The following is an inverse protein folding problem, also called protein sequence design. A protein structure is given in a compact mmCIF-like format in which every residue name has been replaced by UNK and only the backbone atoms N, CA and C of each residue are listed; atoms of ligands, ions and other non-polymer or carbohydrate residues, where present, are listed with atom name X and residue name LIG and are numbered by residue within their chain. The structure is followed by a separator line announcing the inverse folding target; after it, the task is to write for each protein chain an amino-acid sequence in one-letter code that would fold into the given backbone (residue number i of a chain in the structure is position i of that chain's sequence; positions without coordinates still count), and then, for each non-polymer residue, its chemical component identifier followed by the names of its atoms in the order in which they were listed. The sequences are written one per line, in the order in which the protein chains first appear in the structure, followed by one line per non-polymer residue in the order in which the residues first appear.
data_IF_739631646797
#
_entry.id   IF_739631646797
#
_cell.length_a   1.000
_cell.length_b   1.000
_cell.length_c   1.000
_cell.angle_alpha   90.00
_cell.angle_beta   90.00
_cell.angle_gamma   90.00
#
_symmetry.space_group_name_H-M   'P 1'
#
loop_
_entity.id
_entity.type
_entity.pdbx_description
1 polymer ?
#
# COMPACT_ATOMS: atom_id res chain seq x y z
N UNK A 1 -47.87 20.81 6.93
CA UNK A 1 -48.25 20.78 5.76
C UNK A 1 -47.63 21.83 4.67
N UNK A 2 -46.79 21.31 3.36
CA UNK A 2 -46.42 22.32 2.86
C UNK A 2 -44.89 23.02 3.12
N UNK A 3 -43.76 22.50 2.66
CA UNK A 3 -42.40 22.63 2.69
C UNK A 3 -41.35 21.53 1.92
N UNK A 4 -41.82 20.41 1.69
CA UNK A 4 -41.41 19.23 1.11
C UNK A 4 -40.97 19.27 -0.45
N UNK A 5 -41.82 20.43 -0.94
CA UNK A 5 -41.82 19.80 -2.25
C UNK A 5 -41.32 20.27 -3.18
N UNK A 6 -40.06 21.48 -2.97
CA UNK A 6 -39.09 21.93 -4.17
C UNK A 6 -37.56 21.35 -4.21
N UNK A 7 -37.25 20.61 -2.74
CA UNK A 7 -36.04 19.67 -2.75
C UNK A 7 -36.21 18.31 -3.40
N UNK A 8 -37.53 17.92 -3.80
CA UNK A 8 -37.31 16.62 -4.40
C UNK A 8 -37.46 17.17 -6.27
N UNK A 9 -37.21 18.13 -6.51
CA UNK A 9 -37.50 18.56 -7.91
C UNK A 9 -35.97 18.57 -8.02
N UNK A 10 -35.13 19.32 -7.55
CA UNK A 10 -33.75 19.64 -7.97
C UNK A 10 -32.62 18.19 -8.12
N UNK A 11 -32.84 17.59 -7.45
CA UNK A 11 -32.35 15.75 -7.47
C UNK A 11 -33.04 15.64 -8.65
N UNK A 12 -34.38 15.10 -9.49
CA UNK A 12 -34.68 14.51 -10.72
C UNK A 12 -33.99 15.38 -11.94
N UNK A 13 -33.38 16.63 -11.44
CA UNK A 13 -33.04 17.27 -12.82
C UNK A 13 -31.29 17.22 -13.13
N UNK A 14 -30.79 16.32 -12.44
CA UNK A 14 -29.21 15.88 -12.92
C UNK A 14 -29.41 14.35 -13.62
N UNK A 15 -30.68 13.83 -13.65
CA UNK A 15 -30.30 12.46 -14.32
C UNK A 15 -31.15 13.05 -16.06
N UNK A 16 -31.34 13.40 -16.22
CA UNK A 16 -31.45 14.20 -18.22
C UNK A 16 -30.70 14.86 -18.32
N UNK A 17 -29.44 14.78 -18.55
CA UNK A 17 -28.43 15.40 -19.34
C UNK A 17 -27.51 14.15 -20.04
N UNK A 18 -27.91 13.03 -19.78
CA UNK A 18 -27.42 11.75 -20.75
C UNK A 18 -27.81 11.78 -22.50
N UNK A 19 -29.11 12.31 -22.76
CA UNK A 19 -29.84 11.74 -23.67
C UNK A 19 -29.22 12.87 -24.99
N UNK A 20 -28.68 13.93 -25.18
CA UNK A 20 -28.49 14.55 -26.64
C UNK A 20 -27.26 13.84 -27.08
N UNK A 21 -25.87 13.85 -27.15
CA UNK A 21 -25.17 12.66 -27.67
C UNK A 21 -25.40 12.00 -28.97
N UNK A 22 -26.17 10.64 -28.33
CA UNK A 22 -26.61 9.87 -29.82
C UNK A 22 -27.10 10.25 -30.68
N UNK A 23 -27.97 11.19 -30.46
CA UNK A 23 -28.85 11.75 -32.03
C UNK A 23 -27.79 12.74 -32.35
N UNK A 24 -26.78 13.74 -32.16
CA UNK A 24 -25.90 14.41 -32.50
C UNK A 24 -25.03 13.20 -33.61
N UNK A 25 -24.98 12.14 -32.61
CA UNK A 25 -23.56 11.39 -33.60
C UNK A 25 -24.59 10.49 -35.00
N UNK A 26 -25.31 9.94 -34.68
CA UNK A 26 -26.29 9.48 -35.47
C UNK A 26 -27.10 10.41 -36.74
N UNK A 27 -27.19 11.97 -36.56
CA UNK A 27 -27.25 12.95 -37.21
C UNK A 27 -26.07 13.02 -38.34
N UNK A 28 -25.03 12.89 -37.85
CA UNK A 28 -23.48 13.05 -38.56
C UNK A 28 -23.24 11.95 -39.11
N UNK A 29 -23.74 10.80 -38.49
CA UNK A 29 -23.23 9.56 -39.34
C UNK A 29 -23.92 9.76 -40.63
N UNK A 30 -25.36 9.83 -40.44
CA UNK A 30 -26.22 10.27 -42.43
C UNK A 30 -25.75 11.20 -42.78
N UNK A 31 -25.36 12.31 -42.42
CA UNK A 31 -24.62 13.46 -43.33
C UNK A 31 -23.38 12.97 -44.11
N UNK A 32 -22.58 12.20 -43.26
CA UNK A 32 -21.21 11.45 -43.60
C UNK A 32 -21.71 10.50 -44.62
N UNK A 33 -23.01 9.88 -44.13
CA UNK A 33 -23.31 8.41 -45.70
C UNK A 33 -23.95 9.05 -46.53
N UNK A 34 -24.56 10.45 -47.04
CA UNK A 34 -24.79 11.28 -47.85
C UNK A 34 -23.73 12.03 -48.88
N UNK A 35 -22.86 11.82 -47.84
CA UNK A 35 -20.97 12.52 -49.05
C UNK A 35 -20.42 11.13 -49.14
N UNK A 36 -21.11 9.45 -49.23
CA UNK A 36 -20.13 8.67 -49.52
C UNK A 36 -19.11 8.26 -48.37
N UNK A 37 -18.63 9.20 -47.25
CA UNK A 37 -17.97 8.84 -46.37
C UNK A 37 -18.69 7.71 -45.79
N UNK A 38 -18.22 6.23 -46.17
CA UNK A 38 -18.77 5.19 -45.35
C UNK A 38 -18.29 5.09 -44.31
N UNK A 39 -16.65 4.75 -44.28
CA UNK A 39 -16.19 4.58 -43.07
C UNK A 39 -16.25 5.66 -41.84
N UNK A 40 -16.20 6.58 -41.98
CA UNK A 40 -16.45 7.87 -41.04
C UNK A 40 -18.14 7.43 -40.20
N UNK A 41 -18.80 7.46 -41.49
CA UNK A 41 -20.41 6.83 -41.26
C UNK A 41 -20.11 6.00 -40.61
N UNK A 42 -19.79 4.50 -40.08
CA UNK A 42 -20.23 3.48 -39.92
C UNK A 42 -19.53 3.84 -38.00
N UNK A 43 -18.36 4.52 -38.01
CA UNK A 43 -17.92 4.90 -36.87
C UNK A 43 -18.56 5.80 -35.63
N UNK A 44 -19.54 6.55 -36.73
CA UNK A 44 -20.57 7.41 -35.70
C UNK A 44 -21.98 6.77 -35.71
N UNK A 45 -22.40 6.05 -36.63
CA UNK A 45 -23.66 4.97 -36.16
C UNK A 45 -22.83 4.29 -34.94
N UNK A 46 -21.67 3.29 -34.81
CA UNK A 46 -21.30 2.79 -33.74
C UNK A 46 -21.61 3.75 -32.39
N UNK A 47 -20.66 4.65 -32.24
CA UNK A 47 -20.81 5.51 -31.37
C UNK A 47 -22.17 6.22 -30.98
N UNK A 48 -22.99 6.35 -32.12
CA UNK A 48 -24.81 7.05 -31.68
C UNK A 48 -25.39 5.42 -31.07
N UNK A 49 -24.89 3.91 -31.21
CA UNK A 49 -25.68 3.39 -30.28
C UNK A 49 -25.10 2.80 -29.43
N UNK A 50 -23.83 2.69 -29.24
CA UNK A 50 -22.66 3.18 -28.15
C UNK A 50 -23.96 4.33 -26.73
N UNK A 51 -24.05 4.96 -27.18
CA UNK A 51 -24.19 5.78 -25.97
C UNK A 51 -25.85 5.33 -25.96
N UNK A 52 -26.69 5.07 -26.77
CA UNK A 52 -28.03 4.81 -26.71
C UNK A 52 -28.22 3.39 -26.80
N UNK A 53 -28.29 1.84 -26.68
CA UNK A 53 -28.05 0.75 -26.98
C UNK A 53 -29.25 0.41 -27.63
N UNK A 54 -30.77 1.01 -27.16
CA UNK A 54 -31.81 0.34 -27.09
C UNK A 54 -32.06 1.44 -28.70
N UNK A 55 -31.62 2.15 -29.34
CA UNK A 55 -31.80 3.12 -30.55
C UNK A 55 -31.37 2.04 -31.58
N UNK A 56 -32.81 1.48 -32.17
CA UNK A 56 -33.14 0.64 -33.39
C UNK A 56 -32.88 1.14 -34.51
N UNK A 57 -32.90 2.05 -34.88
CA UNK A 57 -32.47 2.82 -36.11
C UNK A 57 -31.16 2.98 -36.35
N UNK A 58 -30.08 3.61 -34.85
CA UNK A 58 -28.76 2.93 -34.98
C UNK A 58 -28.25 1.79 -35.34
N UNK A 59 -29.20 0.89 -34.91
CA UNK A 59 -28.44 -0.34 -34.69
C UNK A 59 -28.92 -1.00 -36.45
N UNK A 60 -29.57 -0.70 -36.81
CA UNK A 60 -30.00 -1.03 -38.33
C UNK A 60 -29.12 -0.05 -39.07
N UNK A 61 -28.85 1.03 -39.73
CA UNK A 61 -27.87 1.65 -39.65
C UNK A 61 -26.14 1.50 -39.84
N UNK A 62 -26.01 0.68 -38.82
CA UNK A 62 -24.92 0.11 -38.00
C UNK A 62 -24.93 -1.34 -38.99
N UNK A 63 -25.47 -2.09 -39.14
CA UNK A 63 -25.68 -3.17 -39.40
C UNK A 63 -25.46 -3.33 -41.04
N UNK A 64 -25.75 -2.22 -41.92
CA UNK A 64 -25.74 -1.75 -43.19
C UNK A 64 -24.67 -0.99 -43.49
N UNK A 65 -24.07 0.11 -42.93
CA UNK A 65 -23.62 0.55 -43.16
C UNK A 65 -22.10 0.14 -42.62
N UNK A 66 -22.28 -0.31 -41.59
CA UNK A 66 -21.01 -1.16 -40.69
C UNK A 66 -20.29 -2.31 -41.04
N UNK A 67 -21.30 -3.35 -42.59
CA UNK A 67 -21.05 -4.59 -43.26
C UNK A 67 -20.41 -3.83 -44.39
N UNK A 68 -20.45 -2.50 -44.55
CA UNK A 68 -19.58 -2.04 -46.21
C UNK A 68 -18.11 -1.40 -45.55
N UNK A 69 -17.89 -0.71 -44.23
CA UNK A 69 -17.01 -0.76 -43.70
C UNK A 69 -16.13 -1.88 -43.07
N UNK A 70 -16.27 -3.21 -42.77
CA UNK A 70 -15.42 -4.11 -42.76
C UNK A 70 -15.57 -4.36 -43.79
N UNK A 71 -16.35 -4.72 -45.35
CA UNK A 71 -15.85 -4.91 -46.37
C UNK A 71 -14.32 -3.71 -46.86
N UNK A 72 -14.85 -2.77 -46.77
CA UNK A 72 -13.13 -2.26 -46.93
C UNK A 72 -12.39 -2.22 -46.21
N UNK A 73 -12.39 -2.50 -44.93
CA UNK A 73 -11.22 -2.62 -44.02
C UNK A 73 -10.57 -4.36 -44.56
N UNK A 74 -11.78 -5.40 -44.96
CA UNK A 74 -11.27 -6.90 -44.98
C UNK A 74 -10.48 -6.18 -46.44
N UNK A 75 -10.97 -5.83 -47.23
CA UNK A 75 -10.52 -5.69 -48.46
C UNK A 75 -8.75 -5.14 -48.21
N UNK A 76 -8.43 -3.82 -47.18
CA UNK A 76 -6.94 -3.45 -46.70
C UNK A 76 -6.91 -4.55 -46.14
N UNK A 77 -6.97 -5.21 -45.49
CA UNK A 77 -6.28 -6.77 -44.87
C UNK A 77 -5.81 -7.58 -45.97
N UNK A 78 -6.47 -8.50 -46.80
CA UNK A 78 -6.83 -8.87 -47.98
C UNK A 78 -5.12 -8.29 -48.63
N UNK A 79 -5.26 -7.12 -48.97
CA UNK A 79 -4.11 -6.24 -50.06
C UNK A 79 -2.96 -6.53 -49.22
N UNK A 80 -2.75 -6.35 -47.78
CA UNK A 80 -2.02 -6.22 -46.78
C UNK A 80 -1.34 -7.32 -47.02
N UNK A 81 -1.85 -8.79 -46.41
CA UNK A 81 -2.07 -9.38 -46.61
C UNK A 81 -1.04 -10.36 -47.79
N UNK A 82 -1.75 -10.08 -48.86
CA UNK A 82 -1.27 -10.88 -50.61
C UNK A 82 0.33 -10.24 -50.91
N UNK A 83 0.42 -8.80 -50.57
CA UNK A 83 1.39 -8.08 -51.11
C UNK A 83 2.77 -8.05 -49.83
N UNK A 84 2.37 -9.18 -49.01
CA UNK A 84 3.36 -9.62 -47.71
C UNK A 84 3.96 -8.22 -47.16
N UNK A 85 2.95 -7.60 -46.86
CA UNK A 85 3.19 -6.23 -45.87
C UNK A 85 2.26 -6.54 -44.66
N UNK A 86 3.44 -7.57 -43.80
CA UNK A 86 3.42 -7.89 -42.55
C UNK A 86 2.81 -7.28 -41.63
N UNK A 87 3.47 -6.16 -41.00
CA UNK A 87 3.17 -5.00 -40.10
C UNK A 87 1.98 -4.60 -40.22
N UNK A 88 1.63 -3.82 -41.95
CA UNK A 88 0.26 -3.89 -42.17
C UNK A 88 -0.75 -4.70 -42.20
N UNK A 89 -0.71 -6.02 -42.32
CA UNK A 89 -1.56 -6.77 -42.26
C UNK A 89 -2.34 -7.27 -41.05
N UNK A 90 -0.89 -6.47 -39.97
CA UNK A 90 -1.36 -7.20 -38.71
C UNK A 90 -2.30 -5.82 -38.48
N UNK A 91 -1.39 -4.75 -38.49
CA UNK A 91 -2.69 -3.79 -37.83
C UNK A 91 -4.20 -3.54 -38.89
N UNK A 92 -4.21 -3.73 -39.91
CA UNK A 92 -5.68 -3.79 -40.51
C UNK A 92 -6.40 -4.90 -40.19
N UNK A 93 -5.84 -6.45 -39.67
CA UNK A 93 -6.48 -7.20 -39.10
C UNK A 93 -6.94 -6.96 -38.03
N UNK A 94 -6.14 -6.10 -37.11
CA UNK A 94 -6.71 -5.70 -35.27
C UNK A 94 -7.97 -4.87 -35.26
N UNK A 95 -7.17 -4.01 -36.45
CA UNK A 95 -8.53 -2.85 -36.83
C UNK A 95 -10.08 -3.59 -36.72
N UNK A 96 -10.12 -4.07 -37.85
CA UNK A 96 -11.19 -5.12 -38.48
C UNK A 96 -11.91 -6.00 -37.35
N UNK A 97 -11.14 -6.62 -36.34
CA UNK A 97 -11.65 -7.46 -34.86
C UNK A 97 -11.93 -6.42 -34.01
N UNK A 98 -11.07 -5.11 -34.05
CA UNK A 98 -11.61 -4.21 -32.93
C UNK A 98 -13.25 -4.04 -33.22
N UNK A 99 -13.21 -3.28 -34.47
CA UNK A 99 -14.41 -2.52 -35.11
C UNK A 99 -15.45 -4.10 -34.95
N UNK A 100 -15.40 -5.11 -35.51
CA UNK A 100 -16.58 -6.16 -35.15
C UNK A 100 -16.65 -6.63 -34.14
N UNK A 101 -15.96 -6.60 -32.85
CA UNK A 101 -15.79 -7.30 -31.41
C UNK A 101 -16.82 -5.96 -30.75
N UNK A 102 -16.28 -4.66 -31.51
CA UNK A 102 -17.38 -3.88 -30.48
C UNK A 102 -18.62 -3.41 -31.13
N UNK A 103 -18.49 -3.88 -32.20
CA UNK A 103 -20.27 -3.84 -33.15
C UNK A 103 -21.05 -5.01 -32.29
N UNK A 104 -20.64 -5.74 -32.39
CA UNK A 104 -21.25 -7.46 -31.69
C UNK A 104 -21.57 -6.90 -30.03
N UNK A 105 -20.98 -6.79 -29.37
CA UNK A 105 -21.24 -6.37 -28.45
C UNK A 105 -22.38 -5.50 -27.82
N UNK A 106 -22.95 -5.11 -29.16
CA UNK A 106 -24.04 -4.20 -28.92
C UNK A 106 -25.26 -4.84 -29.80
N UNK A 107 -24.92 -6.01 -30.07
CA UNK A 107 -25.98 -7.00 -30.39
C UNK A 107 -25.84 -6.42 -32.26
N UNK A 108 -25.03 -6.27 -32.58
CA UNK A 108 -24.53 -6.14 -34.48
C UNK A 108 -23.76 -7.01 -34.36
N UNK A 109 -23.99 -7.92 -35.25
CA UNK A 109 -23.11 -9.05 -36.15
C UNK A 109 -22.59 -8.44 -37.57
N UNK A 110 -21.50 -8.16 -37.66
CA UNK A 110 -20.50 -7.98 -38.84
C UNK A 110 -19.78 -8.97 -38.95
N UNK A 111 -20.40 -9.41 -40.28
CA UNK A 111 -19.26 -10.79 -40.98
C UNK A 111 -17.95 -10.76 -41.71
N UNK A 112 -16.85 -10.98 -41.69
CA UNK A 112 -15.87 -11.02 -42.68
C UNK A 112 -15.21 -12.75 -42.52
N UNK A 113 -14.57 -12.84 -44.08
CA UNK A 113 -14.27 -14.16 -44.38
C UNK A 113 -13.56 -15.20 -43.22
N UNK A 114 -13.94 -15.86 -42.83
CA UNK A 114 -13.28 -16.97 -41.70
C UNK A 114 -11.73 -17.58 -41.78
N UNK A 115 -11.56 -17.60 -43.26
CA UNK A 115 -10.10 -17.94 -43.59
C UNK A 115 -9.36 -16.73 -43.11
N UNK A 116 -9.38 -15.13 -42.91
CA UNK A 116 -8.71 -14.23 -42.78
C UNK A 116 -8.15 -14.64 -40.93
N UNK A 117 -8.39 -15.43 -40.58
CA UNK A 117 -7.93 -15.65 -39.29
C UNK A 117 -6.57 -16.54 -39.51
N UNK A 118 -6.56 -17.55 -40.47
CA UNK A 118 -5.46 -18.36 -40.64
C UNK A 118 -4.49 -16.95 -41.35
N UNK A 119 -4.68 -16.61 -42.15
CA UNK A 119 -4.00 -15.72 -42.81
C UNK A 119 -3.27 -14.81 -41.66
N UNK A 120 -4.19 -14.07 -40.83
CA UNK A 120 -3.43 -13.50 -39.59
C UNK A 120 -2.90 -14.04 -38.86
N UNK A 121 -2.92 -15.08 -38.56
CA UNK A 121 -1.51 -16.19 -37.88
C UNK A 121 -0.87 -16.36 -38.65
N UNK A 122 -0.64 -16.54 -40.22
CA UNK A 122 0.68 -16.47 -40.83
C UNK A 122 1.30 -15.52 -40.45
N UNK A 123 0.80 -14.19 -40.82
CA UNK A 123 1.42 -12.97 -40.80
C UNK A 123 2.22 -12.56 -39.08
N UNK A 124 1.48 -13.45 -38.09
CA UNK A 124 1.72 -12.89 -37.02
C UNK A 124 3.16 -13.85 -36.40
N UNK A 125 3.01 -15.29 -37.42
CA UNK A 125 4.30 -15.99 -37.42
C UNK A 125 5.40 -15.55 -38.45
N UNK A 126 5.04 -14.82 -39.41
CA UNK A 126 6.27 -14.35 -39.87
C UNK A 126 6.77 -12.94 -39.32
N UNK A 127 5.86 -12.08 -38.50
CA UNK A 127 6.60 -11.09 -37.79
C UNK A 127 7.16 -11.18 -36.79
N UNK A 128 6.42 -12.55 -35.84
CA UNK A 128 7.55 -12.79 -34.53
C UNK A 128 8.99 -13.64 -35.43
N UNK A 129 8.90 -14.60 -35.91
CA UNK A 129 9.78 -14.91 -36.88
C UNK A 129 11.16 -14.48 -36.92
N UNK A 130 10.76 -13.19 -38.29
CA UNK A 130 11.55 -12.10 -38.06
C UNK A 130 12.14 -11.38 -36.79
N UNK A 131 11.43 -10.80 -35.88
CA UNK A 131 11.90 -10.14 -34.82
C UNK A 131 12.72 -11.25 -33.86
N UNK A 132 12.18 -12.37 -33.93
CA UNK A 132 13.15 -13.17 -32.87
C UNK A 132 14.26 -13.59 -33.93
N UNK A 133 15.00 -13.61 -34.50
CA UNK A 133 16.11 -13.41 -35.67
C UNK A 133 16.95 -12.68 -35.19
N UNK A 134 16.12 -10.95 -35.29
CA UNK A 134 16.88 -10.13 -34.84
C UNK A 134 17.02 -9.61 -33.30
N UNK A 135 16.39 -10.26 -32.53
CA UNK A 135 16.48 -10.25 -31.06
C UNK A 135 18.09 -11.22 -30.72
N UNK A 136 17.98 -12.68 -31.19
CA UNK A 136 18.78 -13.24 -31.24
C UNK A 136 20.11 -12.71 -31.42
N UNK A 137 20.14 -12.48 -32.42
CA UNK A 137 21.53 -11.61 -33.19
C UNK A 137 21.97 -10.71 -32.13
N UNK A 138 21.10 -9.75 -32.03
CA UNK A 138 21.10 -8.68 -30.79
C UNK A 138 22.36 -8.98 -29.54
N UNK A 139 21.13 -10.35 -29.22
CA UNK A 139 22.25 -10.63 -27.86
C UNK A 139 23.32 -11.26 -28.04
N UNK A 140 23.07 -12.02 -28.90
CA UNK A 140 24.51 -12.40 -29.71
C UNK A 140 26.02 -11.59 -29.68
N UNK A 141 25.22 -10.16 -30.44
CA UNK A 141 25.92 -8.98 -30.28
C UNK A 141 26.32 -8.32 -29.14
N UNK A 142 26.02 -8.67 -27.79
CA UNK A 142 26.05 -8.26 -26.63
C UNK A 142 24.95 -6.64 -26.82
N UNK A 143 24.22 -6.22 -27.72
CA UNK A 143 23.83 -5.37 -27.83
C UNK A 143 21.85 -5.69 -26.82
N UNK A 144 22.19 -6.14 -25.60
CA UNK A 144 20.87 -6.15 -25.24
C UNK A 144 19.70 -5.02 -24.66
N UNK A 145 20.01 -3.90 -24.87
CA UNK A 145 18.80 -2.98 -25.09
C UNK A 145 18.01 -2.77 -26.66
N UNK A 146 19.03 -3.31 -27.68
CA UNK A 146 18.20 -3.29 -28.82
C UNK A 146 17.28 -4.75 -29.10
N UNK A 147 17.79 -5.62 -28.53
CA UNK A 147 17.89 -6.95 -28.15
C UNK A 147 15.92 -7.20 -27.95
N UNK A 148 15.80 -6.19 -26.10
CA UNK A 148 14.58 -6.05 -25.69
C UNK A 148 13.30 -5.19 -26.23
N UNK A 149 13.73 -4.39 -27.62
CA UNK A 149 12.70 -3.71 -28.42
C UNK A 149 12.54 -4.95 -29.38
N UNK A 150 12.79 -6.34 -29.77
CA UNK A 150 12.45 -6.79 -30.75
C UNK A 150 11.93 -7.86 -29.87
N UNK A 151 12.26 -8.40 -28.40
CA UNK A 151 11.32 -9.26 -27.80
C UNK A 151 10.20 -8.83 -27.53
N UNK A 152 10.13 -7.38 -27.15
CA UNK A 152 8.92 -6.82 -26.98
C UNK A 152 7.77 -6.74 -28.03
N UNK A 153 8.10 -6.42 -29.41
CA UNK A 153 7.40 -7.02 -30.65
C UNK A 153 6.66 -8.28 -30.49
N UNK A 154 8.01 -9.41 -30.03
CA UNK A 154 7.49 -10.81 -30.30
C UNK A 154 6.21 -11.10 -29.04
N UNK A 155 6.68 -10.58 -28.07
CA UNK A 155 5.29 -10.25 -27.04
C UNK A 155 4.10 -10.03 -26.97
N UNK A 156 3.95 -8.43 -27.99
CA UNK A 156 2.68 -8.50 -27.99
C UNK A 156 1.75 -9.26 -28.92
N UNK A 157 2.09 -10.69 -29.96
CA UNK A 157 1.25 -11.25 -30.71
C UNK A 157 1.57 -12.60 -30.47
N UNK A 158 2.89 -12.99 -29.83
CA UNK A 158 2.95 -14.46 -29.34
C UNK A 158 3.85 -14.19 -27.85
N UNK A 159 3.80 -14.38 -26.68
CA UNK A 159 4.70 -13.97 -25.62
C UNK A 159 5.37 -15.53 -25.67
N UNK A 160 4.77 -16.68 -25.67
CA UNK A 160 4.89 -17.74 -26.22
C UNK A 160 6.02 -18.32 -27.22
N UNK A 161 6.36 -17.62 -28.35
CA UNK A 161 7.06 -17.61 -28.89
C UNK A 161 8.41 -18.20 -29.22
N UNK A 162 8.73 -19.47 -29.46
CA UNK A 162 10.13 -20.28 -29.08
C UNK A 162 10.68 -19.70 -27.99
N UNK A 163 11.70 -19.62 -27.57
CA UNK A 163 13.14 -19.26 -26.51
C UNK A 163 12.35 -18.16 -26.18
N UNK A 164 11.89 -17.10 -26.61
CA UNK A 164 11.64 -15.87 -26.38
C UNK A 164 11.96 -15.44 -25.18
N UNK A 165 11.76 -15.93 -24.31
CA UNK A 165 11.63 -16.29 -22.47
C UNK A 165 13.18 -15.89 -21.93
N UNK A 166 13.61 -16.58 -22.44
CA UNK A 166 15.23 -17.16 -22.37
C UNK A 166 16.20 -15.80 -23.02
N UNK A 167 15.89 -15.57 -24.27
CA UNK A 167 16.78 -14.47 -24.36
C UNK A 167 16.22 -12.81 -24.25
N UNK A 168 14.68 -12.78 -23.28
CA UNK A 168 14.72 -11.98 -22.50
C UNK A 168 15.45 -11.69 -21.05
N UNK A 169 15.38 -13.61 -20.19
CA UNK A 169 16.05 -12.80 -19.34
C UNK A 169 17.72 -12.99 -19.52
N UNK A 170 18.24 -13.58 -20.50
CA UNK A 170 19.69 -12.85 -21.17
C UNK A 170 19.75 -11.62 -21.23
N UNK A 171 19.10 -11.14 -22.48
CA UNK A 171 19.24 -9.60 -22.41
C UNK A 171 18.75 -8.53 -20.81
N UNK A 172 17.78 -9.09 -20.20
CA UNK A 172 17.98 -8.30 -18.62
C UNK A 172 19.11 -8.66 -17.54
N UNK A 173 19.32 -9.50 -17.34
CA UNK A 173 20.67 -10.36 -16.47
C UNK A 173 22.19 -10.44 -16.56
N UNK A 174 22.53 -10.47 -18.09
CA UNK A 174 23.61 -10.30 -18.75
C UNK A 174 24.82 -9.28 -18.09
N UNK A 175 24.03 -7.75 -18.51
CA UNK A 175 24.65 -6.68 -18.11
C UNK A 175 24.79 -6.86 -16.50
N UNK A 176 24.07 -6.80 -16.12
CA UNK A 176 23.67 -6.82 -14.71
C UNK A 176 24.93 -8.02 -13.97
N UNK A 177 24.93 -8.42 -14.35
CA UNK A 177 25.66 -9.73 -13.67
C UNK A 177 27.47 -9.24 -14.54
N UNK A 178 27.58 -8.84 -15.40
CA UNK A 178 28.74 -8.47 -15.63
C UNK A 178 29.13 -7.25 -14.94
N UNK A 179 28.26 -6.43 -14.37
CA UNK A 179 28.40 -5.66 -13.64
C UNK A 179 29.06 -5.70 -11.85
N UNK A 180 28.19 -6.83 -12.10
CA UNK A 180 28.69 -7.42 -10.41
C UNK A 180 29.77 -7.53 -10.36
N UNK A 181 30.21 -9.06 -11.37
CA UNK A 181 31.29 -9.30 -11.92
C UNK A 181 32.74 -8.04 -11.24
N UNK A 182 32.47 -7.11 -12.24
CA UNK A 182 33.22 -5.95 -12.28
C UNK A 182 33.45 -5.61 -10.91
N UNK A 183 32.44 -5.94 -10.06
CA UNK A 183 32.14 -4.86 -8.85
C UNK A 183 33.29 -5.43 -7.62
N UNK A 184 32.87 -6.66 -8.16
CA UNK A 184 33.19 -7.81 -7.00
C UNK A 184 34.99 -8.12 -7.26
N UNK A 185 35.88 -8.06 -8.71
CA UNK A 185 36.71 -8.06 -9.10
C UNK A 185 36.96 -6.58 -8.12
N UNK A 186 37.07 -5.55 -7.80
CA UNK A 186 37.48 -4.40 -7.73
C UNK A 186 36.96 -4.12 -6.05
N UNK A 187 36.58 -5.49 -5.64
CA UNK A 187 36.18 -5.69 -4.10
C UNK A 187 35.12 -4.71 -3.61
N UNK A 188 34.31 -3.99 -4.75
CA UNK A 188 32.97 -3.46 -4.15
C UNK A 188 31.80 -4.16 -3.68
N UNK A 189 31.81 -4.95 -2.78
CA UNK A 189 30.53 -5.69 -2.68
C UNK A 189 28.88 -5.49 -2.77
N UNK A 190 29.46 -4.01 -2.03
CA UNK A 190 27.85 -3.05 -2.13
C UNK A 190 27.23 -2.97 -3.46
N UNK A 191 28.12 -2.71 -4.20
CA UNK A 191 27.64 -2.24 -5.66
C UNK A 191 27.44 -3.98 -6.34
N UNK A 192 28.05 -4.97 -5.98
CA UNK A 192 27.84 -6.17 -6.42
C UNK A 192 26.41 -6.65 -5.92
N UNK A 193 26.36 -6.08 -5.04
CA UNK A 193 24.70 -6.56 -4.71
C UNK A 193 23.03 -6.05 -5.07
N UNK A 194 24.01 -4.59 -5.44
CA UNK A 194 22.82 -3.84 -5.86
C UNK A 194 22.22 -4.48 -7.37
N UNK A 195 23.55 -5.10 -8.19
CA UNK A 195 23.43 -5.56 -9.45
C UNK A 195 22.80 -6.79 -9.31
N UNK A 196 23.09 -7.72 -8.66
CA UNK A 196 22.59 -8.94 -7.84
C UNK A 196 21.33 -9.16 -8.05
N UNK A 197 21.01 -8.02 -6.68
CA UNK A 197 19.73 -7.85 -6.25
C UNK A 197 18.79 -7.72 -7.40
N UNK A 198 19.06 -7.14 -8.52
CA UNK A 198 17.89 -6.71 -9.65
C UNK A 198 17.99 -8.46 -10.22
N UNK A 199 19.06 -9.12 -10.25
CA UNK A 199 19.15 -10.09 -11.03
C UNK A 199 18.03 -11.05 -10.47
N UNK A 200 18.35 -11.36 -8.96
CA UNK A 200 17.17 -11.61 -8.07
C UNK A 200 15.51 -11.69 -8.04
N UNK A 201 15.37 -10.44 -8.45
CA UNK A 201 13.63 -9.99 -8.55
C UNK A 201 13.25 -10.45 -10.41
N UNK A 202 14.46 -10.93 -11.25
CA UNK A 202 13.90 -11.13 -12.04
C UNK A 202 13.82 -12.95 -12.11
N UNK A 203 14.98 -13.29 -11.55
CA UNK A 203 14.98 -14.76 -11.95
C UNK A 203 16.04 -14.97 -10.68
N UNK A 204 15.71 -16.53 -10.28
CA UNK A 204 16.58 -17.57 -8.86
C UNK A 204 17.66 -18.29 -9.64
N UNK A 205 17.37 -18.26 -11.17
CA UNK A 205 18.42 -19.47 -11.56
C UNK A 205 19.23 -18.44 -13.03
N UNK A 206 20.23 -17.39 -12.75
CA UNK A 206 20.83 -17.55 -13.71
C UNK A 206 22.18 -17.45 -13.38
N UNK A 207 22.78 -18.07 -14.13
CA UNK A 207 24.55 -18.45 -13.75
C UNK A 207 24.52 -18.95 -12.60
N UNK A 208 25.90 -18.54 -12.00
CA UNK A 208 26.36 -18.56 -10.43
C UNK A 208 25.66 -17.44 -9.63
N UNK A 209 24.98 -16.46 -10.34
CA UNK A 209 24.56 -15.06 -9.63
C UNK A 209 24.13 -15.53 -7.93
N UNK A 210 24.04 -16.81 -7.62
CA UNK A 210 23.59 -17.19 -6.21
C UNK A 210 24.61 -17.17 -5.32
N UNK A 211 25.90 -17.82 -5.74
CA UNK A 211 26.61 -17.85 -4.92
C UNK A 211 27.17 -16.53 -5.39
N UNK A 212 27.48 -15.54 -5.68
CA UNK A 212 28.07 -14.67 -5.84
C UNK A 212 26.94 -13.23 -4.81
N UNK A 213 26.10 -13.44 -5.18
CA UNK A 213 25.19 -12.65 -4.18
C UNK A 213 25.40 -13.58 -2.94
N UNK A 214 25.58 -14.37 -2.16
CA UNK A 214 25.75 -14.91 -0.88
C UNK A 214 27.06 -14.52 -0.68
N UNK A 215 28.23 -14.26 -1.41
CA UNK A 215 29.44 -13.98 -1.21
C UNK A 215 29.25 -12.68 -0.70
N UNK A 216 28.72 -11.86 -1.47
CA UNK A 216 28.42 -10.83 -1.29
C UNK A 216 27.72 -10.14 -0.35
N UNK A 217 26.89 -10.78 0.12
CA UNK A 217 25.99 -10.32 1.11
C UNK A 217 26.72 -10.79 2.69
N UNK A 218 27.65 -11.72 2.87
CA UNK A 218 28.61 -11.96 3.93
C UNK A 218 29.24 -10.95 3.67
N UNK A 219 30.04 -10.64 2.86
CA UNK A 219 30.82 -9.77 3.28
C UNK A 219 30.61 -8.27 3.03
N UNK A 220 29.13 -7.98 3.43
CA UNK A 220 28.45 -6.90 3.56
C UNK A 220 28.07 -6.84 4.91
N UNK A 221 27.70 -8.06 5.41
CA UNK A 221 27.05 -8.30 6.80
C UNK A 221 27.90 -8.01 7.84
N UNK A 222 27.62 -6.80 8.69
CA UNK A 222 28.07 -6.15 9.82
C UNK A 222 27.88 -6.72 11.27
N UNK A 223 28.86 -7.65 11.89
CA UNK A 223 28.79 -8.21 13.47
C UNK A 223 28.61 -7.03 14.51
N UNK A 224 27.82 -7.38 15.39
CA UNK A 224 27.75 -6.48 16.51
C UNK A 224 27.10 -6.88 17.39
N UNK A 225 27.79 -6.63 18.85
CA UNK A 225 27.35 -7.29 20.19
C UNK A 225 26.47 -6.30 20.92
N UNK A 226 24.91 -7.07 21.40
CA UNK A 226 24.45 -6.27 21.94
C UNK A 226 25.03 -6.49 23.26
N UNK A 227 25.03 -5.38 24.37
CA UNK A 227 25.05 -5.27 25.59
C UNK A 227 24.33 -4.76 26.78
N UNK A 228 24.51 -5.90 27.80
CA UNK A 228 23.15 -6.11 28.87
C UNK A 228 23.35 -4.25 29.78
N UNK A 229 22.73 -3.92 29.91
CA UNK A 229 22.47 -2.55 30.93
C UNK A 229 22.96 -2.82 32.27
N UNK A 230 23.76 -2.12 32.72
CA UNK A 230 23.78 -2.82 33.93
C UNK A 230 23.03 -2.49 34.64
N UNK A 231 22.83 -3.56 35.84
CA UNK A 231 21.59 -3.68 36.87
C UNK A 231 20.99 -1.94 37.95
N UNK A 232 19.24 -1.44 36.85
CA UNK A 232 19.34 -0.58 37.72
C UNK A 232 19.41 -0.66 39.18
N UNK A 233 19.47 0.39 39.52
CA UNK A 233 18.90 0.38 41.46
C UNK A 233 17.64 0.13 41.84
N UNK A 234 16.59 0.63 40.95
CA UNK A 234 15.16 0.41 40.89
C UNK A 234 14.61 -1.24 39.94
N UNK A 235 14.43 -2.11 40.78
CA UNK A 235 14.60 -3.83 40.60
C UNK A 235 12.81 -3.42 39.43
N UNK A 236 12.35 -2.52 39.40
CA UNK A 236 11.73 -1.99 38.31
C UNK A 236 11.69 -2.00 36.92
N UNK A 237 12.64 -0.94 36.54
CA UNK A 237 13.76 -0.77 35.79
C UNK A 237 14.64 -2.12 34.97
N UNK A 238 14.88 -2.66 36.06
CA UNK A 238 15.56 -3.92 35.67
C UNK A 238 15.21 -4.72 34.96
N UNK A 239 13.40 -5.36 35.40
CA UNK A 239 12.60 -6.05 34.65
C UNK A 239 12.47 -5.73 33.39
N UNK A 240 12.65 -4.33 33.35
CA UNK A 240 12.58 -3.51 31.45
C UNK A 240 13.32 -3.93 30.92
N UNK A 241 14.87 -3.56 31.73
CA UNK A 241 16.01 -3.78 30.90
C UNK A 241 16.00 -5.20 30.31
N UNK A 242 16.02 -6.66 31.55
CA UNK A 242 15.98 -7.73 31.01
C UNK A 242 14.99 -8.08 29.75
N UNK A 243 13.95 -7.53 30.00
CA UNK A 243 12.66 -7.79 28.98
C UNK A 243 12.72 -7.01 27.36
N UNK A 244 13.33 -6.24 27.20
CA UNK A 244 14.21 -5.39 26.17
C UNK A 244 15.32 -6.14 25.68
N UNK A 245 16.41 -6.54 26.77
CA UNK A 245 17.54 -7.54 25.92
C UNK A 245 17.14 -8.77 25.63
N UNK A 246 16.41 -9.34 25.84
CA UNK A 246 15.99 -10.60 25.48
C UNK A 246 14.91 -10.35 24.26
N UNK A 247 13.81 -9.65 23.90
CA UNK A 247 13.55 -9.37 22.87
C UNK A 247 14.38 -8.69 21.79
N UNK A 248 15.46 -7.50 21.99
CA UNK A 248 16.54 -7.06 21.21
C UNK A 248 16.85 -8.69 20.89
N UNK A 249 17.86 -9.19 21.47
CA UNK A 249 18.62 -10.19 21.15
C UNK A 249 17.48 -11.54 20.03
N UNK A 250 16.03 -11.81 20.29
CA UNK A 250 15.85 -12.50 19.60
C UNK A 250 15.16 -11.59 18.00
N UNK A 251 14.94 -10.11 18.27
CA UNK A 251 14.89 -9.32 16.88
C UNK A 251 15.65 -9.49 16.22
N UNK A 252 16.89 -9.13 16.67
CA UNK A 252 17.98 -9.10 16.01
C UNK A 252 18.44 -10.49 15.05
N UNK A 253 18.19 -11.45 15.43
CA UNK A 253 18.09 -12.73 15.09
C UNK A 253 17.69 -12.95 14.02
N UNK A 254 16.20 -12.36 14.15
CA UNK A 254 15.17 -12.74 13.28
C UNK A 254 14.74 -11.89 12.05
N UNK A 255 15.30 -10.54 12.29
CA UNK A 255 14.75 -9.26 11.44
C UNK A 255 16.02 -8.69 11.06
N UNK A 256 17.58 -8.74 11.53
CA UNK A 256 18.27 -8.39 10.87
C UNK A 256 18.97 -9.11 9.62
N UNK A 257 18.96 -9.11 8.59
CA UNK A 257 19.31 -10.09 7.78
C UNK A 257 20.57 -9.55 7.36
N UNK A 258 21.00 -8.47 7.37
CA UNK A 258 22.40 -7.67 6.62
C UNK A 258 23.25 -7.72 7.77
N UNK A 259 23.15 -7.82 9.61
CA UNK A 259 23.29 -7.36 10.79
C UNK A 259 23.44 -8.64 11.99
N UNK A 260 24.75 -9.32 11.69
CA UNK A 260 24.69 -10.14 12.97
C UNK A 260 25.19 -10.02 14.30
N UNK A 261 24.17 -10.80 14.87
CA UNK A 261 24.04 -10.56 16.44
C UNK A 261 25.50 -11.74 16.71
N UNK A 262 26.56 -11.09 17.58
CA UNK A 262 27.26 -12.02 18.02
C UNK A 262 27.04 -12.52 19.62
N UNK A 263 26.96 -13.54 19.92
CA UNK A 263 26.71 -14.01 21.59
C UNK A 263 28.04 -13.43 22.06
N UNK A 264 27.30 -12.36 23.20
CA UNK A 264 28.54 -12.24 24.04
C UNK A 264 28.35 -13.05 25.65
N UNK A 265 28.30 -13.73 25.59
CA UNK A 265 27.67 -14.52 27.47
C UNK A 265 29.18 -14.71 27.53
N UNK A 266 30.56 -14.73 27.30
CA UNK A 266 31.98 -14.64 27.68
C UNK A 266 32.27 -13.68 28.29
N UNK A 267 31.26 -11.84 27.94
CA UNK A 267 32.00 -11.17 28.70
C UNK A 267 30.44 -10.52 29.31
N UNK A 268 29.55 -10.68 29.45
CA UNK A 268 28.03 -10.87 30.54
C UNK A 268 28.60 -10.69 31.80
N UNK A 269 29.67 -11.68 31.97
CA UNK A 269 30.50 -11.46 33.32
C UNK A 269 31.48 -10.73 34.07
N UNK A 270 31.73 -10.13 33.23
CA UNK A 270 32.99 -8.63 33.69
C UNK A 270 31.96 -7.45 33.41
N UNK A 271 32.68 -7.50 34.91
CA UNK A 271 32.21 -5.86 35.43
C UNK A 271 32.37 -4.64 34.38
N UNK A 272 32.68 -4.63 33.94
CA UNK A 272 33.39 -3.68 32.92
C UNK A 272 32.43 -3.50 31.45
N UNK A 273 31.11 -4.52 31.38
CA UNK A 273 29.87 -4.17 30.38
C UNK A 273 29.44 -2.96 30.88
N UNK A 274 29.48 -2.53 31.73
CA UNK A 274 28.54 -1.42 32.47
C UNK A 274 29.35 -0.35 31.83
N UNK A 275 30.48 0.04 31.94
CA UNK A 275 31.36 0.93 31.54
C UNK A 275 31.32 2.08 30.51
N UNK A 276 30.78 1.13 29.51
CA UNK A 276 30.78 1.11 28.42
C UNK A 276 29.62 2.01 27.82
N UNK A 277 28.75 2.33 28.83
CA UNK A 277 27.52 3.70 28.84
C UNK A 277 28.27 4.75 29.56
N UNK A 278 29.01 4.73 30.39
CA UNK A 278 29.91 5.49 30.85
C UNK A 278 30.33 6.57 29.48
N UNK A 279 30.57 8.14 30.37
CA UNK A 279 31.54 8.90 29.37
C UNK A 279 32.86 8.84 28.94
N UNK A 280 33.36 7.95 29.89
CA UNK A 280 34.62 7.15 29.63
C UNK A 280 34.63 5.86 29.28
N UNK A 281 34.43 6.08 27.73
CA UNK A 281 34.41 4.84 27.02
C UNK A 281 35.61 3.99 27.17
N UNK A 282 35.38 2.43 27.76
CA UNK A 282 36.64 1.70 28.15
C UNK A 282 37.37 1.43 27.18
N UNK A 283 38.23 1.55 26.23
CA UNK A 283 38.87 1.52 24.89
C UNK A 283 39.23 0.61 24.76
N UNK A 284 40.54 0.09 26.04
CA UNK A 284 40.98 -1.38 25.86
C UNK A 284 40.02 -2.41 26.06
N UNK A 285 39.23 -2.08 26.74
CA UNK A 285 37.97 -3.46 26.99
C UNK A 285 37.61 -3.60 25.34
N UNK A 286 36.92 -2.15 24.93
CA UNK A 286 35.92 -2.57 23.86
C UNK A 286 37.13 -3.57 22.82
N UNK A 287 38.59 -3.01 22.83
CA UNK A 287 39.56 -3.39 21.43
C UNK A 287 40.01 -4.75 21.72
N UNK A 288 39.80 -5.18 23.31
CA UNK A 288 40.08 -6.69 23.63
C UNK A 288 38.37 -7.73 23.10
N UNK A 289 37.48 -6.76 23.50
CA UNK A 289 36.07 -8.25 22.89
C UNK A 289 35.93 -8.04 21.41
N UNK A 290 36.45 -6.78 21.15
CA UNK A 290 36.96 -6.94 19.02
C UNK A 290 37.51 -7.82 18.99
N UNK A 291 38.78 -7.71 19.17
CA UNK A 291 39.50 -8.78 18.79
C UNK A 291 39.59 -10.48 19.24
N UNK A 292 38.54 -10.72 20.33
CA UNK A 292 38.11 -11.84 20.80
C UNK A 292 37.03 -12.26 19.52
N UNK A 293 36.19 -11.06 19.26
CA UNK A 293 34.58 -11.69 18.87
C UNK A 293 34.68 -11.42 17.60
N UNK A 294 35.57 -10.18 16.85
CA UNK A 294 35.42 -9.35 15.49
C UNK A 294 34.52 -8.41 15.47
N UNK A 295 33.53 -8.23 15.94
CA UNK A 295 32.48 -7.28 16.10
C UNK A 295 33.02 -5.54 15.32
N UNK A 296 32.13 -5.34 14.66
CA UNK A 296 31.97 -4.22 14.27
C UNK A 296 31.28 -3.31 14.69
N UNK A 297 30.44 -3.20 15.69
CA UNK A 297 29.69 -2.50 16.51
C UNK A 297 29.63 -3.00 17.73
N UNK A 298 28.89 -2.02 18.94
CA UNK A 298 28.67 -2.49 20.14
C UNK A 298 27.01 -1.59 20.13
N UNK A 299 26.33 -1.88 20.45
CA UNK A 299 24.89 -1.37 20.69
C UNK A 299 24.64 -1.61 22.47
N UNK A 300 24.43 -0.70 23.10
CA UNK A 300 24.00 -0.75 24.72
C UNK A 300 22.92 0.34 24.79
N UNK A 301 22.22 0.33 25.80
CA UNK A 301 21.14 0.85 26.00
C UNK A 301 20.78 1.08 27.11
N UNK A 302 20.41 1.84 27.69
CA UNK A 302 19.96 1.64 29.51
C UNK A 302 18.07 2.54 29.64
N UNK A 303 17.40 1.87 30.86
CA UNK A 303 16.23 2.65 30.74
C UNK A 303 16.38 3.51 32.33
N UNK A 304 15.66 4.31 32.48
CA UNK A 304 15.36 5.48 33.47
C UNK A 304 13.87 6.03 33.69
N UNK A 305 14.13 6.57 34.83
CA UNK A 305 12.59 7.69 34.87
C UNK A 305 11.52 6.80 34.39
N UNK A 306 11.53 5.16 34.82
CA UNK A 306 10.18 4.91 35.02
C UNK A 306 8.92 5.69 35.63
N UNK A 307 7.82 5.83 35.11
CA UNK A 307 6.57 6.59 35.71
C UNK A 307 5.32 5.30 35.33
N UNK A 308 4.16 5.51 36.79
CA UNK A 308 3.21 4.88 35.89
C UNK A 308 2.30 6.04 36.52
N UNK A 309 1.45 6.56 35.87
CA UNK A 309 0.24 7.97 36.08
C UNK A 309 -1.25 6.86 36.26
N UNK A 310 -1.50 7.25 37.12
CA UNK A 310 -3.64 7.09 37.15
C UNK A 310 -3.85 8.03 38.28
N UNK A 311 -5.10 8.78 36.93
CA UNK A 311 -5.77 9.42 37.26
C UNK A 311 -7.21 8.59 37.46
N UNK A 312 -7.27 7.68 38.52
CA UNK A 312 -8.99 7.10 38.71
C UNK A 312 -9.80 7.72 38.04
N UNK A 313 -10.94 7.31 38.15
CA UNK A 313 -12.27 8.04 37.96
C UNK A 313 -12.76 9.00 38.23
N UNK A 314 -12.85 10.07 37.74
CA UNK A 314 -13.27 11.69 38.50
C UNK A 314 -14.58 11.30 37.92
N UNK A 315 -15.86 12.05 38.54
CA UNK A 315 -16.71 12.09 38.18
C UNK A 315 -17.19 13.50 38.00
N UNK A 316 -18.17 14.46 37.69
CA UNK A 316 -19.02 15.50 37.96
C UNK A 316 -20.34 15.16 37.17
N UNK A 317 -21.20 15.48 38.15
CA UNK A 317 -22.40 15.49 38.04
C UNK A 317 -23.40 16.87 37.38
N UNK A 318 -24.35 15.86 36.28
CA UNK A 318 -24.89 17.11 35.29
C UNK A 318 -26.16 16.73 35.31
N UNK A 319 -27.32 17.23 35.08
CA UNK A 319 -28.61 17.10 34.87
C UNK A 319 -28.63 17.47 33.45
N UNK A 320 -29.72 16.22 32.63
CA UNK A 320 -30.07 15.87 31.10
C UNK A 320 -31.66 16.21 31.33
N UNK A 321 -32.28 16.55 29.70
CA UNK A 321 -33.62 16.01 29.87
C UNK A 321 -34.16 15.28 29.17
N UNK A 322 -35.27 14.23 29.54
CA UNK A 322 -35.77 13.26 28.90
C UNK A 322 -37.06 13.62 28.00
N UNK A 323 -37.06 13.49 26.99
CA UNK A 323 -38.33 14.08 25.96
C UNK A 323 -39.23 13.12 26.31
N UNK A 324 -40.42 13.40 26.63
CA UNK A 324 -41.83 12.20 26.73
C UNK A 324 -42.92 13.53 26.74
N UNK A 325 -43.76 12.40 25.29
CA UNK A 325 -44.61 12.86 25.16
C UNK A 325 -45.94 11.94 26.05
N UNK A 326 -46.59 12.99 26.20
CA UNK A 326 -48.00 12.64 27.10
C UNK A 326 -49.40 12.96 26.63
N UNK A 327 -50.16 11.93 26.65
CA UNK A 327 -51.38 12.26 25.74
C UNK A 327 -52.38 12.94 27.19
N UNK A 328 -52.56 14.32 26.88
CA UNK A 328 -54.26 14.99 27.86
C UNK A 328 -55.58 14.58 27.99
N UNK A 329 -55.18 14.30 26.12
CA UNK A 329 -57.46 14.18 25.60
C UNK A 329 -57.27 13.69 24.57
N UNK A 330 -58.23 12.47 23.91
CA UNK A 330 -57.87 12.47 22.33
C UNK A 330 -57.40 12.99 21.70
N UNK A 331 -57.24 14.11 21.63
CA UNK A 331 -56.63 15.00 20.43
C UNK A 331 -55.47 15.55 20.64
N UNK A 332 -55.21 16.08 21.93
CA UNK A 332 -54.06 16.51 22.71
C UNK A 332 -52.93 16.14 23.14
N UNK A 333 -51.58 15.86 22.33
CA UNK A 333 -50.05 14.77 22.97
C UNK A 333 -49.48 16.74 23.23
N UNK A 334 -49.01 16.65 24.61
CA UNK A 334 -47.92 17.47 25.10
C UNK A 334 -46.46 17.02 25.14
N UNK A 335 -45.97 17.34 24.57
CA UNK A 335 -44.04 16.94 25.11
C UNK A 335 -43.59 17.73 26.05
N UNK A 336 -43.17 16.72 27.28
CA UNK A 336 -42.96 17.48 28.02
C UNK A 336 -40.75 17.06 28.29
N UNK A 337 -40.24 17.65 28.77
CA UNK A 337 -38.82 17.51 29.39
C UNK A 337 -38.68 17.10 30.42
N UNK A 338 -38.85 16.12 30.97
CA UNK A 338 -38.00 15.62 32.81
C UNK A 338 -37.19 15.25 32.83
N UNK A 339 -36.13 15.86 33.76
CA UNK A 339 -34.79 15.95 34.17
C UNK A 339 -34.13 14.56 34.70
N UNK A 340 -33.39 14.45 34.01
CA UNK A 340 -32.64 13.02 34.47
C UNK A 340 -31.18 13.32 34.88
N UNK A 341 -30.62 12.89 35.76
CA UNK A 341 -29.25 13.07 36.89
C UNK A 341 -28.22 12.33 36.05
N UNK A 342 -27.17 12.53 35.18
CA UNK A 342 -26.01 11.62 35.25
C UNK A 342 -24.68 12.31 35.52
N UNK A 343 -23.57 11.79 35.45
CA UNK A 343 -22.05 11.62 35.43
C UNK A 343 -21.33 11.73 34.50
N UNK A 344 -20.47 12.66 34.12
CA UNK A 344 -19.27 12.69 33.31
C UNK A 344 -18.40 12.38 33.68
N UNK A 345 -18.04 10.83 33.62
CA UNK A 345 -16.73 10.07 34.22
C UNK A 345 -15.49 10.28 33.24
N UNK A 346 -14.55 10.83 33.81
CA UNK A 346 -13.24 10.77 33.09
C UNK A 346 -11.90 10.23 33.48
N UNK A 347 -11.27 9.41 33.24
CA UNK A 347 -9.83 9.08 33.93
C UNK A 347 -8.88 8.69 32.76
N UNK A 348 -7.82 8.43 33.24
CA UNK A 348 -6.65 8.25 32.65
C UNK A 348 -5.56 7.07 33.24
N UNK A 349 -4.37 6.58 32.43
CA UNK A 349 -3.58 5.69 32.87
C UNK A 349 -2.57 5.81 31.96
N UNK A 350 -1.26 6.14 32.27
CA UNK A 350 0.32 6.48 31.78
C UNK A 350 0.66 5.56 31.84
N UNK A 351 1.71 4.28 31.28
CA UNK A 351 3.00 4.13 31.31
C UNK A 351 4.04 5.13 30.51
N UNK A 352 5.26 5.15 31.23
CA UNK A 352 6.33 5.32 30.37
C UNK A 352 8.09 5.58 31.27
N UNK A 353 8.72 4.94 30.49
CA UNK A 353 9.95 5.74 30.80
C UNK A 353 11.18 6.00 29.56
N UNK A 354 12.43 6.85 30.03
CA UNK A 354 13.39 7.20 29.33
C UNK A 354 14.10 5.92 29.07
N UNK A 355 14.47 5.95 27.65
CA UNK A 355 15.35 4.88 26.92
C UNK A 355 16.46 6.06 26.41
N UNK A 356 17.62 5.27 26.74
CA UNK A 356 18.97 5.79 25.94
C UNK A 356 19.39 4.61 25.68
N UNK A 357 20.33 4.83 24.32
CA UNK A 357 21.00 3.99 23.50
C UNK A 357 22.01 4.95 23.04
N UNK A 358 23.28 4.35 22.76
CA UNK A 358 24.67 4.43 22.26
C UNK A 358 24.98 3.07 21.10
N UNK A 359 25.35 3.84 19.94
CA UNK A 359 25.87 2.57 19.07
C UNK A 359 27.92 3.16 19.00
N UNK A 360 28.49 2.07 19.21
CA UNK A 360 29.76 2.41 19.23
C UNK A 360 30.68 1.69 17.84
N UNK A 361 31.16 2.24 17.44
CA UNK A 361 32.38 1.57 16.02
C UNK A 361 33.33 0.78 16.87
N UNK A 362 33.33 -0.71 16.95
CA UNK A 362 34.23 -1.11 17.55
C UNK A 362 35.64 -0.92 17.00
N UNK A 363 36.44 -0.49 15.78
CA UNK A 363 37.20 0.05 15.02
C UNK A 363 37.93 1.27 15.80
N UNK A 364 37.29 2.31 15.35
CA UNK A 364 37.58 3.55 15.86
C UNK A 364 37.10 3.76 17.29
N UNK A 365 36.02 3.46 18.02
CA UNK A 365 35.80 3.53 19.27
C UNK A 365 35.11 5.05 19.35
N UNK A 366 34.38 5.14 18.16
CA UNK A 366 33.43 6.19 17.88
C UNK A 366 31.92 6.30 18.23
N UNK A 367 31.78 7.46 19.19
CA UNK A 367 30.00 6.52 19.01
C UNK A 367 29.46 7.38 17.52
N UNK A 368 28.53 6.68 17.02
CA UNK A 368 28.19 6.58 15.77
C UNK A 368 26.65 6.83 15.69
N UNK A 369 25.80 6.41 16.77
CA UNK A 369 24.53 7.22 17.07
C UNK A 369 24.22 6.92 18.86
N UNK A 370 23.98 8.02 19.36
CA UNK A 370 23.17 8.20 20.50
C UNK A 370 21.88 9.17 20.91
N UNK A 371 21.31 8.39 21.34
CA UNK A 371 19.87 9.21 21.68
C UNK A 371 19.00 8.68 22.92
N UNK A 372 18.50 10.02 23.03
CA UNK A 372 17.56 9.31 24.52
C UNK A 372 15.99 9.97 24.28
N UNK A 373 15.25 9.15 24.22
CA UNK A 373 13.39 8.99 24.26
C UNK A 373 12.77 8.87 25.35
N UNK A 374 11.84 9.50 25.08
CA UNK A 374 10.51 8.98 25.99
C UNK A 374 9.66 8.06 25.23
N UNK A 375 9.96 6.54 26.24
CA UNK A 375 8.25 5.63 25.62
C UNK A 375 7.55 5.97 26.39
N UNK A 376 6.34 6.08 25.71
CA UNK A 376 5.11 6.09 26.51
C UNK A 376 3.74 5.40 25.86
N UNK A 377 2.84 5.01 26.68
CA UNK A 377 1.37 4.61 26.49
C UNK A 377 0.72 4.93 27.40
N UNK A 378 -0.53 5.38 26.79
CA UNK A 378 -1.76 6.45 27.31
C UNK A 378 -2.74 5.23 26.87
N UNK A 379 -3.71 5.83 27.88
CA UNK A 379 -5.50 4.94 27.59
C UNK A 379 -6.22 6.07 28.19
N UNK A 380 -7.28 6.68 27.97
CA UNK A 380 -8.12 7.55 28.39
C UNK A 380 -9.73 7.16 28.56
N UNK A 381 -10.59 7.12 29.28
CA UNK A 381 -11.67 6.92 29.24
C UNK A 381 -12.67 8.48 29.66
N UNK A 382 -13.77 8.76 28.90
CA UNK A 382 -14.36 9.49 28.87
C UNK A 382 -15.92 9.03 28.81
N UNK A 383 -16.67 9.19 29.61
CA UNK A 383 -18.56 8.40 29.21
C UNK A 383 -19.32 9.01 30.22
N UNK A 384 -20.82 9.26 29.82
CA UNK A 384 -21.71 9.30 30.63
C UNK A 384 -21.89 8.69 31.59
N UNK A 385 -22.41 8.32 32.85
CA UNK A 385 -22.92 7.29 33.51
C UNK A 385 -24.63 7.73 33.83
N UNK A 386 -25.50 7.10 34.03
CA UNK A 386 -26.96 7.43 34.58
C UNK A 386 -26.49 7.46 36.07
N UNK A 387 -26.78 8.68 37.33
CA UNK A 387 -27.02 8.37 38.11
C UNK A 387 -27.62 7.35 39.10
N UNK A 388 -29.00 6.59 38.00
CA UNK A 388 -30.06 5.99 38.51
C UNK A 388 -30.04 4.92 37.87
N UNK A 389 -30.42 3.96 37.70
CA UNK A 389 -31.39 2.88 36.71
C UNK A 389 -32.06 3.54 35.47
N UNK A 390 -31.76 3.72 34.00
CA UNK A 390 -32.31 4.15 33.28
C UNK A 390 -32.92 3.62 32.38
N UNK A 391 -34.15 3.65 32.10
CA UNK A 391 -35.02 2.64 31.36
C UNK A 391 -35.71 3.43 29.85
N UNK A 392 -35.49 4.84 29.77
CA UNK A 392 -35.57 5.68 28.61
C UNK A 392 -34.86 5.53 27.24
N UNK A 393 -35.47 5.89 26.22
CA UNK A 393 -34.64 6.52 25.10
C UNK A 393 -33.67 7.08 24.88
N UNK A 394 -32.17 6.94 24.48
CA UNK A 394 -31.13 7.71 24.76
C UNK A 394 -31.35 8.61 23.25
N UNK A 395 -32.12 8.51 22.44
CA UNK A 395 -32.48 9.38 21.37
C UNK A 395 -32.96 10.67 21.91
N UNK A 396 -33.84 10.29 23.17
CA UNK A 396 -34.72 11.17 23.41
C UNK A 396 -33.91 12.20 24.58
N UNK A 397 -33.02 11.80 25.27
CA UNK A 397 -31.67 12.90 25.88
C UNK A 397 -31.58 13.97 25.34
N UNK A 398 -31.52 15.24 26.30
CA UNK A 398 -31.27 16.57 25.67
C UNK A 398 -30.16 17.07 27.12
N UNK A 399 -29.21 17.25 26.61
CA UNK A 399 -28.04 17.85 27.78
C UNK A 399 -28.33 19.21 27.93
N UNK A 400 -29.43 20.07 27.42
CA UNK A 400 -30.54 21.08 27.95
C UNK A 400 -31.97 20.91 28.01
N UNK A 401 -32.49 21.51 28.42
CA UNK A 401 -33.72 21.96 28.35
C UNK A 401 -34.69 22.91 27.39
N UNK A 402 -34.78 21.95 26.07
CA UNK A 402 -35.67 22.46 24.80
C UNK A 402 -36.36 23.19 24.87
N UNK A 403 -37.36 23.13 25.78
CA UNK A 403 -38.75 24.37 26.25
C UNK A 403 -37.84 25.59 26.47
N UNK A 404 -36.78 25.54 27.34
CA UNK A 404 -36.35 26.87 28.42
C UNK A 404 -35.43 27.36 27.66
N UNK A 405 -34.34 26.82 26.89
CA UNK A 405 -33.40 27.09 25.78
C UNK A 405 -33.77 28.06 24.90
N UNK A 406 -33.34 29.32 24.32
CA UNK A 406 -33.52 29.88 23.31
C UNK A 406 -32.83 28.97 21.82
N UNK A 407 -34.17 28.92 20.99
CA UNK A 407 -33.64 27.79 19.47
C UNK A 407 -31.74 28.43 18.86
N UNK A 408 -31.42 29.63 19.59
CA UNK A 408 -30.30 29.98 18.78
C UNK A 408 -28.65 29.06 19.60
N UNK A 409 -29.16 28.89 20.95
CA UNK A 409 -28.42 27.87 21.98
C UNK A 409 -28.43 26.72 21.77
N UNK A 410 -29.48 25.86 20.79
CA UNK A 410 -29.61 24.42 21.46
C UNK A 410 -29.33 24.23 20.19
N UNK A 411 -28.00 22.53 20.51
CA UNK A 411 -27.24 22.14 19.65
C UNK A 411 -28.19 20.48 19.46
N UNK A 412 -27.35 19.98 18.17
CA UNK A 412 -27.55 18.62 17.94
C UNK A 412 -26.53 17.78 19.52
N UNK A 413 -27.36 16.76 19.91
CA UNK A 413 -27.03 16.12 20.96
C UNK A 413 -26.35 14.80 20.71
N UNK A 414 -26.02 14.40 19.55
CA UNK A 414 -25.52 13.12 19.19
C UNK A 414 -24.47 12.95 19.32
N UNK A 415 -23.08 13.85 19.62
CA UNK A 415 -22.39 13.42 20.34
C UNK A 415 -21.95 13.34 21.57
N UNK A 416 -23.07 13.85 22.43
CA UNK A 416 -22.93 14.40 23.64
C UNK A 416 -23.60 12.67 24.11
N UNK A 417 -25.01 12.18 23.28
CA UNK A 417 -25.96 11.14 23.60
C UNK A 417 -24.65 9.85 23.44
N UNK A 418 -23.83 9.50 22.12
CA UNK A 418 -22.47 8.47 22.13
C UNK A 418 -21.80 8.19 23.47
N UNK A 419 -21.48 9.35 24.29
CA UNK A 419 -20.99 9.31 25.34
C UNK A 419 -21.28 8.00 26.48
N UNK A 420 -23.02 8.15 26.42
CA UNK A 420 -23.83 6.90 27.73
C UNK A 420 -23.51 5.39 26.81
N UNK A 421 -22.64 5.67 25.41
CA UNK A 421 -21.92 3.97 25.10
C UNK A 421 -21.08 3.71 24.95
N UNK A 422 -19.67 4.90 25.29
CA UNK A 422 -18.75 4.83 25.40
C UNK A 422 -17.71 3.58 26.61
N UNK A 423 -16.75 3.63 25.94
CA UNK A 423 -15.91 2.63 26.53
C UNK A 423 -15.58 3.15 28.24
N UNK A 424 -15.70 2.50 28.66
CA UNK A 424 -16.06 2.96 30.72
C UNK A 424 -14.86 1.89 30.88
N UNK A 425 -13.57 1.17 30.86
CA UNK A 425 -13.18 0.51 31.20
C UNK A 425 -11.91 1.17 31.01
N UNK A 426 -10.30 1.19 31.40
CA UNK A 426 -9.03 1.47 31.32
C UNK A 426 -8.47 0.32 30.85
N UNK A 427 -7.11 0.17 30.17
CA UNK A 427 -6.11 -0.50 29.56
C UNK A 427 -5.31 -0.70 31.29
N UNK A 428 -5.24 -2.06 31.49
CA UNK A 428 -4.24 -2.31 32.48
C UNK A 428 -2.85 -2.09 31.92
N UNK A 429 -1.97 -1.66 33.68
CA UNK A 429 -0.50 -1.31 33.01
C UNK A 429 -0.18 -2.37 32.55
N UNK A 430 -0.31 -3.52 32.25
CA UNK A 430 0.44 -4.59 31.41
C UNK A 430 0.02 -4.54 29.90
N UNK A 431 -0.89 -3.97 29.78
CA UNK A 431 -0.93 -3.63 28.08
C UNK A 431 -0.51 -2.48 27.49
N UNK A 432 -0.38 -1.23 28.81
CA UNK A 432 0.45 -0.32 28.53
C UNK A 432 2.24 -0.31 28.49
N UNK A 433 2.71 -1.41 29.26
CA UNK A 433 3.97 -2.03 29.23
C UNK A 433 4.25 -2.01 28.13
N UNK A 434 3.72 -3.42 27.63
CA UNK A 434 3.24 -4.23 26.49
C UNK A 434 3.76 -3.58 25.14
N UNK A 435 2.51 -2.46 24.77
CA UNK A 435 2.88 -1.08 24.43
C UNK A 435 3.87 -0.34 23.91
N UNK A 436 4.48 0.21 25.24
CA UNK A 436 5.42 1.14 25.26
C UNK A 436 6.70 -0.31 25.08
N UNK A 437 6.62 -0.95 25.82
CA UNK A 437 8.24 -2.25 25.15
C UNK A 437 8.36 -2.51 23.40
N UNK A 438 6.88 -2.45 23.45
CA UNK A 438 7.14 -2.63 21.44
C UNK A 438 7.61 -1.24 20.90
N UNK A 439 7.27 -0.11 21.30
CA UNK A 439 8.06 1.05 20.85
C UNK A 439 9.42 1.00 20.90
N UNK A 440 9.92 0.54 22.24
CA UNK A 440 11.41 0.49 22.14
C UNK A 440 12.18 -0.65 21.08
N UNK A 441 11.69 -1.95 21.41
CA UNK A 441 11.91 -2.44 20.33
C UNK A 441 11.68 -2.34 18.67
N UNK A 442 10.96 -1.47 18.13
CA UNK A 442 10.79 -1.23 16.78
C UNK A 442 11.83 0.35 16.92
N UNK A 443 12.05 1.16 18.18
CA UNK A 443 12.79 2.12 17.56
C UNK A 443 14.63 1.45 18.16
N UNK A 444 14.86 0.12 18.55
CA UNK A 444 15.85 -0.47 18.65
C UNK A 444 16.27 -0.72 17.31
N UNK A 445 15.20 -1.68 16.51
CA UNK A 445 15.12 -2.74 15.32
C UNK A 445 15.36 -0.51 13.80
N UNK A 446 15.08 -0.14 14.69
CA UNK A 446 15.35 1.23 13.31
C UNK A 446 17.01 1.93 13.28
N UNK A 447 17.19 1.93 15.00
CA UNK A 447 18.37 2.86 15.70
C UNK A 447 19.80 1.86 14.52
N UNK A 448 19.37 0.47 14.83
CA UNK A 448 20.61 -0.91 14.08
C UNK A 448 20.86 -0.37 13.03
N UNK A 449 19.43 -0.60 12.03
CA UNK A 449 19.16 -0.79 10.58
C UNK A 449 19.60 0.47 10.00
N UNK A 450 19.53 1.69 10.74
CA UNK A 450 19.93 2.95 9.69
C UNK A 450 21.57 3.41 10.52
N UNK A 451 22.03 2.62 11.38
CA UNK A 451 23.54 3.38 11.54
C UNK A 451 24.23 2.20 11.52
N UNK A 452 24.86 0.80 11.47
CA UNK A 452 25.19 -0.24 11.33
C UNK A 452 24.79 -0.55 9.61
N UNK A 453 25.84 -0.26 8.95
CA UNK A 453 25.91 0.25 7.14
C UNK A 453 27.47 -1.01 7.26
#
# INVERSE_FOLDING_TARGET
MKLIYPILILIGSLLLCGCTGSKKYFKAAEALEKKGLVNEAAEYYLESLQRKPTSVDARVKLQSVGQKHVSNMSSDFFRNFNTQQTESSLESFEKLKDFTSKSAALNVVLDYPKSYEDDYQKSVESYCSKNYNQAYNMVNQKKYNEALTYITNIKKYNPNYKTTQQLETISNCEPLYQTAVSSLENKNYASALVSLSKIKARTENYKDFKELYELSSAEQTKEFILIQPKNSVDNSEKEIEEYLFNNFTQTATQKLSNIKLINNTPFEETNGSADLLSNNTNVDLIQAIRKATGADYFYTYDVSNKKELNTGPTKSSYTSYLEVKIRKNDTLVITEYQPVNYNLVKGSRTYSYDYRYKIINAFSNQIVSSQTQNMMSQDAMEYNEFSKSFNGNINNLFPYNPQQTAPSAQYNPRNWRSMFQAKNTLKSFDDLKGETNGKAINFFTSSVTNNIK
#
